data_IF_723750982940
#
_entry.id   IF_723750982940
#
_cell.length_a   1.000
_cell.length_b   1.000
_cell.length_c   1.000
_cell.angle_alpha   90.00
_cell.angle_beta   90.00
_cell.angle_gamma   90.00
#
_symmetry.space_group_name_H-M   'P 1'
#
loop_
_entity.id
_entity.type
_entity.pdbx_description
1 polymer ?
#
# COMPACT_ATOMS: atom_id res chain seq x y z
N UNK A 1 -7.40 7.76 -1.40
CA UNK A 1 -7.55 9.05 -1.45
C UNK A 1 -6.22 8.95 -0.17
N UNK A 2 -4.89 9.37 -0.77
CA UNK A 2 -4.21 9.80 0.39
C UNK A 2 -4.69 10.95 0.45
N UNK A 3 -4.47 11.46 1.74
CA UNK A 3 -4.38 12.42 2.51
C UNK A 3 -3.08 12.63 3.13
N UNK A 4 -2.02 13.17 2.91
CA UNK A 4 -0.78 13.78 4.11
C UNK A 4 -1.33 14.76 4.09
N UNK A 5 -0.89 15.17 5.76
CA UNK A 5 -1.32 16.51 6.12
C UNK A 5 0.43 16.63 6.90
N UNK A 6 0.65 18.42 6.32
CA UNK A 6 1.62 18.59 6.92
C UNK A 6 1.24 19.77 7.73
N UNK A 7 1.94 20.15 9.08
CA UNK A 7 1.78 21.03 9.75
C UNK A 7 3.28 21.92 8.85
N UNK A 8 2.43 23.32 8.97
CA UNK A 8 3.56 24.31 8.87
C UNK A 8 3.55 25.28 9.90
N UNK A 9 4.37 25.39 10.86
CA UNK A 9 4.22 26.30 12.04
C UNK A 9 5.26 27.83 11.74
N UNK A 10 4.10 29.23 11.59
CA UNK A 10 4.57 30.11 11.40
C UNK A 10 4.81 30.97 13.02
N UNK A 11 6.48 31.52 13.14
CA UNK A 11 6.28 31.66 14.35
C UNK A 11 5.97 33.41 14.41
N UNK A 12 5.22 34.10 15.08
CA UNK A 12 4.65 35.04 15.65
C UNK A 12 5.36 35.72 16.61
N UNK A 13 6.23 36.76 15.80
CA UNK A 13 6.92 37.67 16.65
C UNK A 13 7.46 38.88 15.76
N UNK A 14 6.95 39.61 15.34
CA UNK A 14 7.18 41.22 15.05
C UNK A 14 6.21 41.72 14.09
N UNK A 15 4.99 42.21 15.03
CA UNK A 15 4.35 43.81 14.70
C UNK A 15 4.18 44.72 15.70
N UNK A 16 4.70 45.93 15.14
CA UNK A 16 4.53 47.12 15.84
C UNK A 16 4.29 48.27 14.87
N UNK A 17 3.55 48.99 14.98
CA UNK A 17 3.57 50.66 14.65
C UNK A 17 4.27 51.01 13.03
N UNK A 18 1.94 51.14 12.49
CA UNK A 18 1.88 51.85 11.65
C UNK A 18 2.75 52.70 10.30
N UNK A 19 1.24 51.90 9.12
CA UNK A 19 1.04 53.23 8.03
C UNK A 19 -0.03 53.18 7.38
N UNK A 20 -1.29 53.30 7.50
CA UNK A 20 -2.24 53.65 6.22
C UNK A 20 -1.72 53.58 5.08
N UNK A 21 -1.56 52.82 3.85
CA UNK A 21 -1.59 52.98 2.46
C UNK A 21 -2.22 51.71 1.86
N UNK A 22 -3.28 51.92 1.16
CA UNK A 22 -3.71 51.21 0.31
C UNK A 22 -2.68 50.64 -0.47
N UNK A 23 -2.11 48.88 0.31
CA UNK A 23 -1.55 48.41 -0.68
C UNK A 23 -2.74 47.11 -1.11
N UNK A 24 -2.94 46.87 -2.41
CA UNK A 24 -3.57 45.62 -3.20
C UNK A 24 -3.19 44.55 -2.98
N UNK A 25 -3.62 44.17 -2.14
CA UNK A 25 -3.23 42.33 -1.74
C UNK A 25 -3.14 41.89 -3.32
N UNK A 26 -2.31 42.18 -3.68
CA UNK A 26 -2.10 40.52 -4.84
C UNK A 26 -1.68 39.82 -3.87
N UNK A 27 -2.60 38.92 -3.49
CA UNK A 27 -2.40 37.21 -2.57
C UNK A 27 -2.13 36.85 -3.83
N UNK A 28 -0.61 36.82 -4.08
CA UNK A 28 -0.02 35.97 -4.65
C UNK A 28 -0.10 34.68 -3.88
N UNK A 29 -1.17 33.33 -4.42
CA UNK A 29 -1.26 31.79 -4.08
C UNK A 29 -0.18 31.66 -4.96
N UNK A 30 0.86 31.51 -3.85
CA UNK A 30 2.04 30.06 -4.35
C UNK A 30 1.23 29.26 -4.22
N UNK A 31 0.41 28.62 -5.12
CA UNK A 31 0.20 27.37 -5.74
C UNK A 31 1.68 26.60 -5.44
N UNK A 32 1.80 25.94 -4.06
CA UNK A 32 3.16 25.03 -3.65
C UNK A 32 2.46 23.88 -5.02
N UNK A 33 3.18 23.61 -6.02
CA UNK A 33 3.10 22.28 -6.78
C UNK A 33 3.16 21.59 -6.02
N UNK A 34 2.00 20.85 -4.87
CA UNK A 34 2.26 19.36 -4.50
C UNK A 34 2.69 18.14 -4.96
N UNK A 35 3.77 17.63 -5.07
CA UNK A 35 3.94 16.39 -5.64
C UNK A 35 3.02 15.31 -5.09
N UNK A 36 2.70 14.50 -6.31
CA UNK A 36 2.19 13.14 -5.51
C UNK A 36 2.91 11.85 -6.26
N UNK A 37 3.14 11.43 -5.78
CA UNK A 37 4.11 9.88 -5.91
C UNK A 37 2.83 8.57 -5.90
N UNK A 38 3.09 7.94 -6.71
CA UNK A 38 2.40 6.52 -7.17
C UNK A 38 3.23 5.02 -7.58
N UNK A 39 2.93 4.82 -6.97
CA UNK A 39 4.08 2.84 -7.47
C UNK A 39 2.83 2.59 -7.98
N UNK A 40 3.52 1.76 -9.44
CA UNK A 40 2.24 1.05 -10.64
C UNK A 40 3.08 -0.47 -11.16
N UNK A 41 2.50 -1.56 -10.30
CA UNK A 41 3.01 -2.97 -10.42
C UNK A 41 3.13 -3.17 -12.07
N UNK A 42 4.15 -4.06 -12.43
CA UNK A 42 3.88 -4.32 -13.72
C UNK A 42 3.87 -5.60 -13.89
N UNK A 43 3.02 -6.58 -13.83
CA UNK A 43 2.95 -8.10 -13.36
C UNK A 43 3.59 -8.95 -14.32
N UNK A 44 4.05 -8.65 -15.55
CA UNK A 44 4.24 -9.15 -16.59
C UNK A 44 5.50 -9.00 -16.98
N UNK A 45 6.21 -8.23 -16.46
CA UNK A 45 7.82 -7.70 -16.68
C UNK A 45 8.53 -7.24 -15.00
N UNK A 46 7.90 -7.88 -13.60
CA UNK A 46 8.39 -8.04 -12.47
C UNK A 46 9.01 -6.34 -12.39
N UNK A 47 8.53 -5.54 -12.91
CA UNK A 47 8.99 -4.16 -12.25
C UNK A 47 7.78 -3.13 -11.73
N UNK A 48 7.79 -2.16 -10.80
CA UNK A 48 7.43 -1.29 -10.18
C UNK A 48 8.18 0.15 -10.61
N UNK A 49 6.96 0.41 -11.40
CA UNK A 49 7.02 2.48 -11.67
C UNK A 49 6.99 3.19 -10.81
N UNK A 50 7.34 3.77 -10.30
CA UNK A 50 7.32 5.12 -9.19
C UNK A 50 7.34 5.99 -10.28
N UNK A 51 6.26 6.54 -10.38
CA UNK A 51 5.57 7.86 -10.98
C UNK A 51 5.54 9.18 -10.31
N UNK A 52 5.63 10.46 -10.68
CA UNK A 52 5.57 11.53 -9.95
C UNK A 52 4.49 12.69 -10.79
N UNK A 53 2.98 12.89 -10.07
CA UNK A 53 2.25 13.61 -10.20
C UNK A 53 2.77 15.52 -9.91
N UNK A 54 2.69 16.54 -10.58
CA UNK A 54 3.01 17.64 -10.32
C UNK A 54 1.43 18.75 -10.22
N UNK A 55 0.09 17.92 -10.21
CA UNK A 55 -0.75 18.51 -10.30
C UNK A 55 -1.48 18.80 -12.27
N UNK A 56 -0.71 18.52 -13.02
CA UNK A 56 -0.57 18.84 -14.61
C UNK A 56 -0.62 17.79 -15.05
N UNK A 57 0.66 17.03 -14.94
CA UNK A 57 1.38 15.87 -16.12
C UNK A 57 2.08 14.44 -14.57
N UNK A 58 1.71 13.66 -15.34
CA UNK A 58 2.35 12.39 -14.88
C UNK A 58 3.57 12.03 -15.14
N UNK A 59 5.18 11.71 -14.47
CA UNK A 59 6.03 10.85 -15.51
C UNK A 59 7.12 10.02 -14.12
N UNK A 60 7.30 8.66 -15.15
CA UNK A 60 7.60 7.83 -14.39
C UNK A 60 8.93 8.81 -13.91
N UNK A 61 9.91 8.36 -12.38
CA UNK A 61 11.08 8.72 -12.84
C UNK A 61 11.98 7.88 -11.88
N UNK A 62 11.50 6.24 -11.91
CA UNK A 62 12.25 5.50 -11.65
C UNK A 62 11.77 3.93 -12.02
N UNK A 63 12.11 3.30 -12.55
CA UNK A 63 11.69 2.09 -12.58
C UNK A 63 12.41 1.03 -12.08
N UNK A 64 11.62 0.42 -10.82
CA UNK A 64 12.26 -0.93 -9.86
C UNK A 64 12.29 -2.18 -9.99
N UNK A 65 13.17 -2.48 -10.23
CA UNK A 65 13.07 -4.49 -10.64
C UNK A 65 12.61 -4.95 -9.28
N UNK A 66 11.89 -5.77 -9.49
CA UNK A 66 11.19 -6.93 -8.15
C UNK A 66 11.46 -7.98 -8.34
N UNK A 67 11.33 -8.45 -9.09
CA UNK A 67 11.51 -9.94 -9.53
C UNK A 67 13.24 -10.58 -8.49
N UNK A 68 13.58 -11.58 -8.72
CA UNK A 68 14.28 -12.22 -7.51
C UNK A 68 14.98 -13.18 -9.23
N UNK A 69 14.17 -14.16 -9.92
CA UNK A 69 14.56 -14.83 -10.55
C UNK A 69 14.74 -14.30 -11.91
N UNK A 70 16.25 -14.40 -12.57
CA UNK A 70 16.20 -13.90 -14.03
C UNK A 70 15.25 -14.77 -14.96
N UNK A 71 15.15 -15.67 -14.85
CA UNK A 71 14.29 -16.76 -16.16
C UNK A 71 12.76 -16.90 -15.58
N UNK A 72 12.23 -16.21 -14.49
CA UNK A 72 11.14 -16.69 -14.17
C UNK A 72 10.38 -15.25 -13.83
N UNK A 73 9.14 -14.89 -14.46
CA UNK A 73 8.04 -13.98 -14.21
C UNK A 73 7.11 -14.08 -12.66
N UNK A 74 7.68 -13.56 -11.81
CA UNK A 74 7.03 -13.77 -10.35
C UNK A 74 6.11 -12.88 -10.10
N UNK A 75 5.57 -12.02 -10.72
CA UNK A 75 4.39 -10.87 -11.05
C UNK A 75 4.02 -10.15 -10.06
N UNK A 76 4.41 -8.80 -9.76
CA UNK A 76 3.98 -8.13 -9.03
C UNK A 76 2.67 -7.69 -8.93
N UNK A 77 1.77 -8.27 -8.15
CA UNK A 77 0.64 -7.84 -8.33
C UNK A 77 -0.53 -6.88 -7.35
N UNK A 78 -0.28 -7.42 -6.10
CA UNK A 78 -0.57 -6.47 -4.85
C UNK A 78 0.27 -4.72 -4.72
N UNK A 79 -0.02 -3.69 -4.43
CA UNK A 79 0.82 -3.03 -3.86
C UNK A 79 0.34 -1.99 -2.99
N UNK A 80 0.44 -1.29 -1.88
CA UNK A 80 0.51 -0.54 -1.14
C UNK A 80 1.24 0.19 -0.37
N UNK A 81 1.22 1.37 -0.08
CA UNK A 81 2.13 2.36 0.67
C UNK A 81 1.36 2.18 2.53
N UNK A 82 2.64 2.13 3.29
CA UNK A 82 2.25 1.93 4.52
C UNK A 82 1.57 3.44 5.16
N UNK A 83 1.10 3.65 5.97
CA UNK A 83 0.14 4.48 6.41
C UNK A 83 1.17 5.85 6.86
N UNK A 84 2.31 5.39 7.09
CA UNK A 84 3.59 6.41 7.92
C UNK A 84 4.21 6.95 6.57
N UNK A 85 4.02 6.58 5.07
CA UNK A 85 4.50 6.56 4.16
C UNK A 85 6.19 6.53 3.92
N UNK A 86 6.43 5.89 4.94
CA UNK A 86 8.21 5.30 5.04
C UNK A 86 8.21 4.10 4.03
N UNK A 87 7.30 3.32 4.07
CA UNK A 87 7.50 1.91 3.68
C UNK A 87 6.57 1.49 2.40
N UNK A 88 6.68 1.06 1.24
CA UNK A 88 5.80 0.16 0.92
C UNK A 88 6.05 -1.12 -0.05
N UNK A 89 4.52 -1.93 0.14
CA UNK A 89 5.05 -3.43 0.11
C UNK A 89 4.17 -3.56 -1.83
N UNK A 90 4.85 -4.79 -1.78
CA UNK A 90 4.56 -5.74 -3.27
C UNK A 90 4.17 -6.76 -3.29
N UNK A 91 3.54 -7.77 -3.43
CA UNK A 91 3.33 -9.04 -3.70
C UNK A 91 3.78 -9.43 -5.11
N UNK A 92 4.88 -10.68 -4.79
CA UNK A 92 5.57 -11.61 -6.33
C UNK A 92 4.14 -12.54 -6.05
N UNK A 93 3.20 -12.23 -6.89
CA UNK A 93 1.81 -13.63 -6.72
C UNK A 93 2.02 -14.86 -7.26
N UNK A 94 2.82 -14.88 -8.97
CA UNK A 94 3.53 -16.26 -9.47
C UNK A 94 4.52 -16.88 -8.75
N UNK A 95 4.94 -16.41 -7.69
CA UNK A 95 6.16 -17.32 -7.32
C UNK A 95 5.63 -18.88 -7.13
N UNK A 96 6.45 -19.52 -7.20
CA UNK A 96 6.72 -21.49 -7.18
C UNK A 96 7.07 -22.00 -6.32
N UNK A 97 6.64 -22.95 -5.16
CA UNK A 97 5.27 -22.82 -4.91
C UNK A 97 4.25 -21.74 -4.22
N UNK A 98 5.07 -21.26 -3.86
CA UNK A 98 3.97 -19.61 -2.90
C UNK A 98 4.71 -18.09 -3.31
N UNK A 99 4.01 -17.77 -3.18
CA UNK A 99 4.11 -16.29 -3.27
C UNK A 99 4.72 -15.53 -2.00
N UNK A 100 5.62 -14.14 -2.54
CA UNK A 100 5.66 -13.69 -1.28
C UNK A 100 5.41 -11.87 -1.27
N UNK A 101 5.70 -11.49 -0.01
CA UNK A 101 5.12 -10.06 0.24
C UNK A 101 6.71 -9.40 0.42
N UNK A 102 6.86 -8.70 -0.25
CA UNK A 102 8.53 -7.89 -0.08
C UNK A 102 7.98 -5.95 0.56
N UNK A 103 8.79 -5.93 1.83
CA UNK A 103 8.62 -3.99 2.31
C UNK A 103 10.24 -3.57 1.53
N UNK A 104 9.70 -2.79 0.98
CA UNK A 104 10.54 -1.60 0.52
C UNK A 104 10.38 0.02 1.78
N UNK A 105 12.15 0.47 1.59
CA UNK A 105 11.64 2.11 1.80
C UNK A 105 11.17 2.69 0.97
N UNK A 106 10.31 3.94 1.53
CA UNK A 106 10.53 4.84 0.14
C UNK A 106 11.32 5.54 -0.11
N UNK A 107 12.42 6.07 0.94
CA UNK A 107 13.35 6.80 0.65
C UNK A 107 14.10 6.68 -0.77
N UNK A 108 14.85 5.02 -0.43
CA UNK A 108 15.34 4.88 -1.79
C UNK A 108 15.17 3.56 -2.41
N UNK A 109 14.04 3.24 -2.19
CA UNK A 109 13.85 1.80 -2.76
C UNK A 109 14.17 0.43 -2.86
N UNK A 110 14.93 -0.03 -1.53
CA UNK A 110 15.82 -0.90 -0.90
C UNK A 110 15.07 -1.65 -0.33
N UNK A 111 15.22 -3.04 -0.42
CA UNK A 111 14.38 -4.28 0.46
C UNK A 111 14.59 -3.74 1.57
N UNK A 112 13.71 -4.08 2.87
CA UNK A 112 14.08 -3.87 4.03
C UNK A 112 13.24 -5.84 4.35
N UNK A 113 12.42 -5.72 4.29
CA UNK A 113 11.89 -7.79 4.61
C UNK A 113 10.90 -8.07 3.36
N UNK A 114 10.86 -9.76 3.98
CA UNK A 114 10.16 -10.43 3.11
C UNK A 114 9.29 -11.24 4.37
N UNK A 115 8.01 -11.78 3.05
CA UNK A 115 7.63 -12.96 3.75
C UNK A 115 7.34 -13.55 2.86
N UNK A 116 7.29 -15.16 3.19
CA UNK A 116 6.46 -16.18 2.20
C UNK A 116 4.94 -16.33 2.12
N UNK A 117 4.02 -15.68 1.58
CA UNK A 117 2.69 -16.53 2.00
C UNK A 117 2.38 -17.52 0.95
N UNK A 118 0.70 -17.42 1.02
CA UNK A 118 0.00 -18.78 0.09
C UNK A 118 0.44 -18.97 -0.81
N UNK A 119 -0.60 -19.32 -2.05
CA UNK A 119 -0.59 -19.46 -3.16
C UNK A 119 -1.31 -17.98 -3.78
N UNK A 120 -0.42 -16.97 -4.60
CA UNK A 120 -0.67 -16.39 -5.39
C UNK A 120 -1.31 -15.31 -4.49
N UNK A 121 -0.80 -14.68 -3.18
CA UNK A 121 -0.76 -13.28 -2.71
C UNK A 121 -1.23 -12.58 -3.76
N UNK A 122 -2.60 -12.00 -3.74
CA UNK A 122 -3.25 -10.76 -4.38
C UNK A 122 -3.03 -9.33 -3.70
N UNK A 123 -4.16 -8.66 -3.70
CA UNK A 123 -4.16 -7.33 -2.85
C UNK A 123 -4.28 -7.23 -1.30
N UNK A 124 -3.43 -6.61 -0.80
CA UNK A 124 -2.99 -5.76 0.53
C UNK A 124 -3.68 -4.79 0.89
N UNK A 125 -3.79 -4.42 2.18
CA UNK A 125 -3.74 -3.09 3.31
C UNK A 125 -2.89 -3.09 4.38
N UNK A 126 -2.47 -2.23 4.82
CA UNK A 126 -2.25 -1.99 6.21
C UNK A 126 -3.25 -1.29 6.99
N UNK A 127 -3.14 -1.88 8.18
CA UNK A 127 -4.40 -0.97 9.02
C UNK A 127 -3.23 0.09 9.55
N UNK A 128 -3.61 1.20 10.16
CA UNK A 128 -2.71 2.23 10.84
C UNK A 128 -2.81 2.01 12.53
N UNK A 129 -3.73 1.15 12.73
CA UNK A 129 -3.95 1.19 14.00
C UNK A 129 -3.21 0.17 14.79
N UNK A 130 -3.28 -1.24 13.81
CA UNK A 130 -2.71 -2.45 14.72
C UNK A 130 -1.38 -3.07 13.73
N UNK A 131 -0.98 -2.20 13.06
CA UNK A 131 0.65 -2.20 12.17
C UNK A 131 0.35 -3.44 11.41
N UNK A 132 -0.92 -4.14 11.21
CA UNK A 132 -1.09 -5.05 10.72
C UNK A 132 -1.28 -5.26 9.16
N UNK A 133 -0.51 -6.05 8.66
CA UNK A 133 -0.68 -5.79 6.68
C UNK A 133 -1.63 -7.48 6.61
N UNK A 134 -2.82 -7.01 6.02
CA UNK A 134 -4.11 -8.48 5.52
C UNK A 134 -3.84 -8.05 4.13
N UNK A 135 -3.22 -9.42 3.44
CA UNK A 135 -2.85 -9.72 2.31
C UNK A 135 -3.91 -10.98 1.98
N UNK A 136 -4.53 -10.78 0.84
CA UNK A 136 -5.73 -12.20 0.66
C UNK A 136 -4.40 -13.27 0.04
N UNK A 137 -4.83 -14.12 0.30
CA UNK A 137 -4.26 -15.29 -0.88
C UNK A 137 -5.08 -15.82 -2.04
N UNK A 138 -5.28 -15.44 -2.97
CA UNK A 138 -5.95 -15.81 -4.12
C UNK A 138 -6.28 -17.21 -4.38
N UNK A 139 -5.39 -17.72 -4.28
CA UNK A 139 -5.30 -19.29 -4.91
C UNK A 139 -5.68 -20.04 -6.39
N UNK A 140 -5.25 -18.77 -7.00
CA UNK A 140 -5.82 -18.58 -8.89
C UNK A 140 -5.81 -20.09 -9.41
N UNK A 141 -4.84 -20.74 -8.86
CA UNK A 141 -4.28 -22.14 -9.67
C UNK A 141 -4.45 -23.58 -8.08
N UNK A 142 -5.26 -23.17 -7.45
CA UNK A 142 -5.78 -24.16 -6.73
C UNK A 142 -7.23 -24.41 -6.70
N UNK A 143 -7.90 -25.57 -6.64
CA UNK A 143 -8.79 -26.59 -6.96
C UNK A 143 -10.58 -25.47 -6.64
N UNK A 144 -10.36 -24.08 -6.94
CA UNK A 144 -11.78 -23.70 -5.98
C UNK A 144 -11.52 -23.78 -4.71
N UNK A 145 -10.91 -24.16 -3.95
CA UNK A 145 -11.04 -24.28 -2.09
C UNK A 145 -11.12 -22.88 -1.97
N UNK A 146 -11.49 -23.38 -0.35
CA UNK A 146 -11.33 -21.94 0.22
C UNK A 146 -10.11 -21.36 0.62
N UNK A 147 -9.60 -20.10 0.88
CA UNK A 147 -8.14 -19.65 0.59
C UNK A 147 -8.41 -19.03 2.11
N UNK A 148 -7.71 -18.15 1.91
CA UNK A 148 -7.23 -17.05 3.37
C UNK A 148 -6.94 -15.43 2.95
N UNK A 149 -7.13 -14.99 4.23
CA UNK A 149 -6.57 -13.91 4.52
C UNK A 149 -5.36 -14.13 5.43
N UNK A 150 -3.60 -13.90 4.78
CA UNK A 150 -2.64 -13.51 5.74
C UNK A 150 -2.56 -12.42 6.77
N UNK A 151 -2.32 -12.49 7.85
CA UNK A 151 -1.91 -11.41 8.62
C UNK A 151 -0.48 -11.09 8.63
N UNK A 152 0.01 -10.11 8.55
CA UNK A 152 1.56 -9.98 8.90
C UNK A 152 1.68 -8.71 9.59
N UNK A 153 2.66 -8.77 10.60
CA UNK A 153 3.21 -7.67 11.03
C UNK A 153 3.85 -6.86 10.76
N UNK A 154 3.59 -5.78 10.55
CA UNK A 154 4.46 -4.95 9.35
C UNK A 154 5.87 -4.53 9.70
N UNK A 155 6.00 -4.74 11.28
CA UNK A 155 7.54 -4.07 11.56
C UNK A 155 8.12 -5.18 11.50
N UNK A 156 8.32 -6.62 11.67
CA UNK A 156 8.53 -7.78 11.77
C UNK A 156 8.91 -8.23 10.28
N UNK A 157 8.16 -8.22 9.62
CA UNK A 157 7.63 -9.09 8.24
C UNK A 157 7.16 -10.46 8.86
N UNK A 158 6.85 -11.12 9.75
CA UNK A 158 6.09 -11.73 10.14
C UNK A 158 4.70 -12.50 10.17
N UNK A 159 4.26 -13.55 9.62
CA UNK A 159 3.23 -14.00 9.15
C UNK A 159 2.43 -14.50 10.59
N UNK A 160 1.67 -13.81 11.28
CA UNK A 160 1.15 -14.18 12.82
C UNK A 160 -0.01 -15.03 12.45
N UNK A 161 -1.00 -15.24 11.33
CA UNK A 161 -1.96 -15.98 11.38
C UNK A 161 -2.43 -16.00 10.07
N UNK A 162 -3.64 -16.93 9.59
CA UNK A 162 -4.21 -17.06 8.43
C UNK A 162 -5.61 -16.85 8.90
N UNK A 163 -6.35 -16.16 8.68
CA UNK A 163 -7.94 -16.31 8.87
C UNK A 163 -8.20 -17.16 7.52
N UNK A 164 -9.25 -18.40 6.98
CA UNK A 164 -10.03 -18.74 6.47
C UNK A 164 -11.15 -17.72 5.82
N UNK A 165 -11.16 -17.71 4.58
CA UNK A 165 -12.58 -17.42 3.66
C UNK A 165 -12.48 -17.77 2.91
N UNK A 166 -13.71 -17.36 1.49
CA UNK A 166 -14.42 -18.33 0.74
C UNK A 166 -13.41 -18.85 -0.84
N UNK A 167 -13.56 -19.30 -1.24
CA UNK A 167 -13.01 -19.37 -2.68
C UNK A 167 -12.46 -18.39 -3.53
N UNK A 168 -11.15 -18.28 -3.56
CA UNK A 168 -10.53 -17.28 -4.37
C UNK A 168 -10.88 -15.91 -3.65
N UNK A 169 -10.08 -14.95 -2.95
CA UNK A 169 -10.74 -14.09 -2.03
C UNK A 169 -8.81 -13.44 -2.93
N UNK A 170 -9.93 -11.90 -3.53
CA UNK A 170 -9.30 -11.36 -4.39
C UNK A 170 -9.42 -9.70 -3.79
N UNK A 171 -10.22 -9.36 -3.41
CA UNK A 171 -10.45 -7.66 -2.86
C UNK A 171 -9.98 -8.03 -1.35
N UNK A 172 -8.89 -6.71 -0.94
CA UNK A 172 -8.82 -6.07 0.46
C UNK A 172 -8.82 -4.78 0.75
N UNK A 173 -9.50 -4.46 1.53
CA UNK A 173 -9.96 -3.36 2.27
C UNK A 173 -9.71 -2.98 3.50
N UNK A 174 -9.16 -2.11 4.34
CA UNK A 174 -9.51 -1.74 5.80
C UNK A 174 -10.53 -0.73 5.47
N UNK A 175 -11.23 -0.55 6.47
CA UNK A 175 -11.86 0.26 7.36
C UNK A 175 -11.24 2.02 7.37
N UNK A 176 -11.49 2.94 7.25
CA UNK A 176 -11.40 4.44 7.15
C UNK A 176 -10.53 4.45 9.08
N UNK A 177 -11.13 3.92 10.10
CA UNK A 177 -10.85 4.06 11.35
C UNK A 177 -9.58 2.70 11.40
N UNK A 178 -9.28 1.66 10.58
CA UNK A 178 -8.30 0.62 10.80
C UNK A 178 -8.89 -0.23 11.73
N UNK A 179 -10.05 -0.52 11.81
CA UNK A 179 -10.37 -1.70 12.92
C UNK A 179 -11.15 -2.82 11.98
N UNK A 180 -11.42 -2.78 10.70
CA UNK A 180 -11.96 -3.60 10.12
C UNK A 180 -11.33 -3.99 8.44
N UNK A 181 -11.11 -5.06 8.33
CA UNK A 181 -10.61 -5.44 7.41
C UNK A 181 -11.72 -6.46 6.32
N UNK A 182 -12.13 -5.91 5.03
CA UNK A 182 -12.68 -6.54 4.46
C UNK A 182 -11.83 -7.33 3.46
N UNK A 183 -12.57 -8.97 2.80
CA UNK A 183 -12.11 -9.54 2.01
C UNK A 183 -13.42 -9.92 1.01
N UNK A 184 -13.39 -10.22 -0.41
CA UNK A 184 -14.45 -10.52 -1.06
C UNK A 184 -13.62 -11.69 -1.84
N UNK A 185 -14.54 -12.83 -1.61
CA UNK A 185 -14.36 -14.22 -2.43
C UNK A 185 -15.05 -14.34 -3.21
N UNK A 186 -14.24 -14.09 -4.75
CA UNK A 186 -14.74 -14.21 -6.13
C UNK A 186 -15.54 -15.66 -6.48
N UNK A 187 -15.26 -16.54 -6.26
CA UNK A 187 -16.40 -17.62 -6.75
C UNK A 187 -16.99 -18.30 -5.66
N UNK A 188 -16.98 -18.16 -4.11
CA UNK A 188 -17.90 -18.61 -3.21
C UNK A 188 -19.25 -17.14 -3.33
N UNK A 189 -19.04 -16.03 -3.83
CA UNK A 189 -20.01 -14.63 -3.70
C UNK A 189 -20.13 -14.08 -2.28
N UNK A 190 -19.16 -14.30 -1.64
CA UNK A 190 -18.97 -13.94 -0.34
C UNK A 190 -18.15 -12.84 0.27
N UNK A 191 -18.81 -11.79 0.95
CA UNK A 191 -17.87 -10.46 1.64
C UNK A 191 -18.03 -10.72 3.05
N UNK A 192 -16.30 -11.16 3.67
CA UNK A 192 -16.00 -11.88 4.97
C UNK A 192 -15.80 -9.89 5.25
N UNK A 193 -15.64 -9.96 6.94
CA UNK A 193 -15.36 -8.66 7.72
C UNK A 193 -14.45 -9.50 8.92
N UNK A 194 -13.19 -9.02 8.69
CA UNK A 194 -12.67 -9.27 10.15
C UNK A 194 -12.09 -8.33 10.88
N UNK A 195 -12.45 -8.68 11.93
CA UNK A 195 -12.14 -7.25 13.13
C UNK A 195 -10.40 -7.07 13.16
N UNK A 196 -9.84 -6.50 13.12
CA UNK A 196 -8.76 -5.91 13.01
C UNK A 196 -8.10 -6.21 14.54
N UNK A 197 -8.67 -6.57 15.55
CA UNK A 197 -8.02 -6.32 16.76
C UNK A 197 -8.04 -8.10 17.33
N UNK A 198 -9.29 -8.26 17.01
CA UNK A 198 -9.32 -10.09 17.48
C UNK A 198 -8.95 -10.62 16.51
N UNK A 199 -9.09 -10.39 14.94
CA UNK A 199 -8.50 -11.32 14.23
C UNK A 199 -9.49 -12.51 13.83
N UNK A 200 -10.86 -12.04 13.46
CA UNK A 200 -11.87 -13.23 13.97
C UNK A 200 -12.94 -12.32 12.59
N UNK A 201 -13.44 -13.33 11.74
CA UNK A 201 -14.62 -12.99 11.19
C UNK A 201 -16.24 -12.77 11.99
#
# INVERSE_FOLDING_TARGET
SLIASFNCSIDKSLFSSICLLTLSFLATNILCAQNYYLYVASESDDTVSLLRFNGSSIKEIKRINVGFYPTEIEGPHGITVDPSGDFWYVTLAHGNPFGKLIKYSTKDNTVIGETTLGLFPASMEVSKVTRFIYCVNFNLHGDMKPSSVSVIDAETMTEITKIETGSMPHGSRISKDGLKQYSVAMMSGELFEIDALSLKV
#
